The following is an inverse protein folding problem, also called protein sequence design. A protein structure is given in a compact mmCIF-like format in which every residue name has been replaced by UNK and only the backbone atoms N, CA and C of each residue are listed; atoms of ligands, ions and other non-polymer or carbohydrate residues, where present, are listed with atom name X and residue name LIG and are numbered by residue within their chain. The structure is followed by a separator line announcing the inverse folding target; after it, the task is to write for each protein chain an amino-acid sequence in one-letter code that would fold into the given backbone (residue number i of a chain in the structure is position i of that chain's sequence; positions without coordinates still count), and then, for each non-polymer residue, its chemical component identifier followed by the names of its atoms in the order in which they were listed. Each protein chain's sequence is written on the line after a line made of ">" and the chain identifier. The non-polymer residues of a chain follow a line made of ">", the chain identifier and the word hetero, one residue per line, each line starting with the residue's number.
data_IF_957924385743
#
_entry.id   IF_957924385743
#
_cell.length_a   1.000
_cell.length_b   1.000
_cell.length_c   1.000
_cell.angle_alpha   90.00
_cell.angle_beta   90.00
_cell.angle_gamma   90.00
#
_symmetry.space_group_name_H-M   'P 1'
#
loop_
_entity.id
_entity.type
_entity.pdbx_description
1 polymer ?
#
# COMPACT_ATOMS: atom_id res chain seq x y z
N UNK A 1 38.65 10.01 19.08
CA UNK A 1 37.24 9.05 18.77
C UNK A 1 37.24 8.77 17.07
N UNK A 2 37.40 7.70 16.62
CA UNK A 2 37.15 7.17 15.44
C UNK A 2 35.53 7.11 15.28
N UNK A 3 35.04 8.15 14.06
CA UNK A 3 33.61 7.58 13.41
C UNK A 3 33.76 6.00 13.04
N UNK A 4 32.60 5.75 13.42
CA UNK A 4 31.88 4.18 13.40
C UNK A 4 31.04 4.10 12.59
N UNK A 5 31.28 3.51 11.37
CA UNK A 5 30.02 3.73 10.15
C UNK A 5 29.01 2.90 10.69
N UNK A 6 29.55 1.49 11.04
CA UNK A 6 28.55 0.40 11.10
C UNK A 6 27.33 0.64 12.55
N UNK A 7 27.85 1.57 13.21
CA UNK A 7 26.89 1.88 14.14
C UNK A 7 26.10 3.02 13.94
N UNK A 8 26.80 3.65 13.17
CA UNK A 8 25.77 5.15 12.97
C UNK A 8 24.80 4.64 11.99
N UNK A 9 25.06 3.87 11.04
CA UNK A 9 24.15 3.15 9.87
C UNK A 9 23.09 2.13 10.87
N UNK A 10 23.39 1.36 11.61
CA UNK A 10 22.40 0.74 12.57
C UNK A 10 21.67 1.44 13.15
N UNK A 11 22.04 2.48 13.97
CA UNK A 11 21.25 3.60 14.58
C UNK A 11 20.46 4.45 14.09
N UNK A 12 20.66 4.68 12.34
CA UNK A 12 19.64 5.36 11.44
C UNK A 12 18.60 4.48 11.00
N UNK A 13 19.01 2.80 10.75
CA UNK A 13 18.26 1.87 10.51
C UNK A 13 16.99 1.56 11.69
N UNK A 14 17.57 1.61 12.67
CA UNK A 14 16.69 1.82 14.22
C UNK A 14 15.52 2.57 13.95
N UNK A 15 16.25 3.97 13.85
CA UNK A 15 15.64 5.03 13.83
C UNK A 15 14.19 5.37 12.87
N UNK A 16 14.62 4.17 11.79
CA UNK A 16 13.59 4.45 10.65
C UNK A 16 12.65 3.73 10.91
N UNK A 17 13.16 2.34 11.05
CA UNK A 17 12.03 0.95 11.92
C UNK A 17 11.22 2.00 13.05
N UNK A 18 11.57 2.49 13.68
CA UNK A 18 10.78 3.21 14.79
C UNK A 18 9.64 3.82 14.17
N UNK A 19 10.31 4.80 13.56
CA UNK A 19 9.37 6.13 12.11
C UNK A 19 8.10 5.25 11.68
N UNK A 20 8.39 3.98 11.12
CA UNK A 20 7.59 3.44 10.39
C UNK A 20 6.12 2.70 11.32
N UNK A 21 7.02 2.23 12.32
CA UNK A 21 5.87 2.03 13.28
C UNK A 21 4.93 3.12 14.06
N UNK A 22 5.64 4.09 14.38
CA UNK A 22 4.86 5.18 14.77
C UNK A 22 4.11 5.74 14.26
N UNK A 23 4.33 6.06 12.40
CA UNK A 23 3.29 6.41 11.54
C UNK A 23 2.37 5.40 11.16
N UNK A 24 2.66 4.21 10.76
CA UNK A 24 1.02 3.20 10.99
C UNK A 24 0.50 3.56 12.63
N UNK A 25 1.23 3.32 13.74
CA UNK A 25 0.20 3.12 14.66
C UNK A 25 -0.41 4.65 14.53
N UNK A 26 0.02 5.87 13.94
CA UNK A 26 -0.88 6.98 14.32
C UNK A 26 -1.79 6.95 12.80
N UNK A 27 -1.97 6.30 11.77
CA UNK A 27 -3.26 5.60 11.28
C UNK A 27 -4.43 5.09 12.18
N UNK A 28 -4.25 4.79 12.99
CA UNK A 28 -5.10 3.77 13.84
C UNK A 28 -5.25 4.64 14.80
N UNK A 29 -4.92 5.14 15.43
CA UNK A 29 -4.70 6.56 16.60
C UNK A 29 -5.88 7.56 16.07
N UNK A 30 -5.29 7.59 14.83
CA UNK A 30 -6.44 8.85 14.24
C UNK A 30 -8.00 8.24 13.43
N UNK A 31 -7.81 6.88 12.99
CA UNK A 31 -9.46 6.18 13.02
C UNK A 31 -9.87 6.03 14.45
N UNK A 32 -9.19 5.67 15.56
CA UNK A 32 -9.84 5.78 16.89
C UNK A 32 -10.73 7.28 17.29
N UNK A 33 -9.75 8.11 17.28
CA UNK A 33 -10.20 9.65 16.67
C UNK A 33 -11.80 10.22 15.56
N UNK A 34 -11.80 9.71 14.70
CA UNK A 34 -12.91 9.49 13.71
C UNK A 34 -13.87 8.75 13.85
N UNK A 35 -13.84 7.64 14.52
CA UNK A 35 -14.90 6.93 15.28
C UNK A 35 -15.46 7.69 16.77
N UNK A 36 -14.49 7.97 17.60
CA UNK A 36 -15.27 8.88 18.55
C UNK A 36 -16.10 10.21 18.16
N UNK A 37 -15.40 10.89 16.83
CA UNK A 37 -16.09 11.77 16.00
C UNK A 37 -17.92 11.20 15.55
N UNK A 38 -17.67 10.75 15.15
CA UNK A 38 -18.51 9.99 14.11
C UNK A 38 -19.98 9.40 15.09
N UNK A 39 -19.19 9.28 16.15
CA UNK A 39 -20.32 8.65 17.39
C UNK A 39 -20.59 7.33 17.21
N UNK A 40 -21.49 6.47 18.42
CA UNK A 40 -21.80 4.73 18.73
C UNK A 40 -22.49 4.35 17.31
N UNK A 41 -23.19 5.03 16.34
CA UNK A 41 -23.59 4.51 15.32
C UNK A 41 -22.88 4.19 14.02
N UNK A 42 -21.27 4.39 14.23
CA UNK A 42 -20.72 4.90 12.88
C UNK A 42 -20.06 3.23 12.74
N UNK A 43 -20.18 2.59 11.01
CA UNK A 43 -19.11 1.84 10.91
C UNK A 43 -17.63 2.06 10.76
N UNK A 44 -17.02 1.47 11.60
CA UNK A 44 -15.59 1.40 11.52
C UNK A 44 -14.98 1.12 9.86
N UNK A 45 -16.14 0.22 9.41
CA UNK A 45 -15.08 -0.34 8.06
C UNK A 45 -15.37 0.43 7.05
N UNK A 46 -16.82 1.46 7.07
CA UNK A 46 -16.69 2.65 6.25
C UNK A 46 -15.41 3.53 6.42
N UNK A 47 -15.24 4.03 7.99
CA UNK A 47 -14.69 4.53 8.00
C UNK A 47 -12.89 4.84 7.30
N UNK A 48 -12.55 3.47 7.99
CA UNK A 48 -11.07 2.56 7.50
C UNK A 48 -11.26 2.73 5.39
N UNK A 49 -12.04 2.25 5.20
CA UNK A 49 -12.07 2.31 3.64
C UNK A 49 -12.06 4.03 3.34
N UNK A 50 -12.93 4.96 3.64
CA UNK A 50 -12.92 6.30 3.38
C UNK A 50 -11.62 6.51 3.52
N UNK A 51 -11.10 6.41 4.44
CA UNK A 51 -9.46 6.83 4.92
C UNK A 51 -8.55 5.98 3.42
N UNK A 52 -8.25 4.96 3.40
CA UNK A 52 -7.78 4.34 2.60
C UNK A 52 -8.31 5.04 0.56
N UNK A 53 -9.46 5.53 0.46
CA UNK A 53 -9.84 5.69 -0.87
C UNK A 53 -8.65 7.25 -0.69
N UNK A 54 -9.01 8.21 0.21
CA UNK A 54 -8.29 9.62 0.02
C UNK A 54 -6.54 8.93 -0.09
N UNK A 55 -6.36 8.60 0.87
CA UNK A 55 -5.19 8.25 0.93
C UNK A 55 -4.76 7.90 -0.96
N UNK A 56 -4.98 6.59 -1.11
CA UNK A 56 -5.11 6.18 -2.52
C UNK A 56 -5.24 7.47 -3.47
N UNK A 57 -6.13 8.18 -3.30
CA UNK A 57 -6.25 9.25 -4.75
C UNK A 57 -5.31 10.69 -4.37
N UNK A 58 -4.54 10.73 -3.40
CA UNK A 58 -3.50 11.71 -2.80
C UNK A 58 -1.92 10.78 -3.65
N UNK A 59 -1.79 9.55 -3.23
CA UNK A 59 -1.04 8.74 -3.66
C UNK A 59 -0.92 8.74 -5.26
N UNK A 60 -2.00 8.41 -5.74
CA UNK A 60 -2.24 8.16 -7.23
C UNK A 60 -1.54 9.92 -8.30
N UNK A 61 -2.26 10.38 -7.34
CA UNK A 61 -1.99 12.03 -8.02
C UNK A 61 -0.21 11.96 -8.10
N UNK A 62 0.37 11.54 -6.99
CA UNK A 62 2.11 11.91 -6.42
C UNK A 62 2.68 11.14 -7.81
N UNK A 63 2.16 10.11 -7.87
CA UNK A 63 2.52 8.81 -9.07
C UNK A 63 3.20 9.16 -10.52
N UNK A 64 1.69 10.34 -11.01
CA UNK A 64 1.65 10.76 -12.17
C UNK A 64 2.99 11.13 -12.77
N UNK A 65 3.94 12.22 -12.25
CA UNK A 65 4.89 12.88 -12.63
C UNK A 65 6.22 11.37 -12.98
N UNK A 66 6.23 10.42 -12.82
CA UNK A 66 7.23 9.61 -12.04
C UNK A 66 6.48 8.11 -13.39
N UNK A 67 5.69 8.08 -13.49
CA UNK A 67 5.15 7.25 -14.64
C UNK A 67 5.21 8.00 -16.11
N UNK A 68 5.72 7.11 -16.80
CA UNK A 68 5.98 7.26 -18.62
C UNK A 68 5.56 6.02 -19.13
N UNK A 69 4.61 6.53 -20.38
CA UNK A 69 3.46 5.73 -21.49
C UNK A 69 5.00 5.27 -22.49
N UNK A 70 5.91 6.18 -22.70
CA UNK A 70 6.97 6.28 -23.77
C UNK A 70 7.78 5.03 -23.68
N UNK A 71 7.87 3.71 -22.59
CA UNK A 71 8.75 3.12 -22.31
C UNK A 71 7.75 2.00 -22.93
N UNK A 72 6.42 1.84 -23.55
CA UNK A 72 5.75 1.32 -23.92
C UNK A 72 4.68 0.21 -22.79
N UNK A 73 3.65 -0.38 -23.28
CA UNK A 73 2.54 -1.18 -22.03
C UNK A 73 3.28 -1.72 -21.33
N UNK A 74 4.37 -3.20 -21.58
CA UNK A 74 5.03 -3.62 -20.46
C UNK A 74 6.17 -2.97 -19.17
N UNK A 75 6.67 -1.69 -20.07
CA UNK A 75 7.43 -0.90 -19.96
C UNK A 75 6.77 -0.12 -18.26
N UNK A 76 5.74 0.08 -18.91
CA UNK A 76 4.55 1.57 -18.12
C UNK A 76 4.17 0.28 -16.65
N UNK A 77 3.75 -0.59 -17.10
CA UNK A 77 2.68 -1.98 -16.11
C UNK A 77 3.99 -2.41 -15.24
N UNK A 78 5.18 -2.35 -15.68
CA UNK A 78 6.08 -2.76 -14.65
C UNK A 78 6.61 -1.75 -14.13
N UNK A 79 6.59 -0.79 -14.00
CA UNK A 79 7.12 0.83 -13.91
C UNK A 79 6.34 0.95 -12.39
N UNK A 80 4.71 1.16 -12.84
CA UNK A 80 3.77 1.35 -11.94
C UNK A 80 3.68 0.00 -10.82
N UNK A 81 3.61 -1.05 -11.63
CA UNK A 81 3.73 -2.24 -10.23
C UNK A 81 4.94 -1.98 -9.02
N UNK A 82 5.99 -2.04 -10.07
CA UNK A 82 7.01 -1.24 -8.81
C UNK A 82 7.11 0.27 -8.31
N UNK A 83 6.26 0.99 -8.32
CA UNK A 83 5.85 2.06 -7.74
C UNK A 83 5.59 1.50 -6.37
N UNK A 84 4.46 0.71 -6.70
CA UNK A 84 3.17 0.17 -6.00
C UNK A 84 3.89 -0.58 -5.03
N UNK A 85 4.61 -1.44 -5.16
CA UNK A 85 5.66 -2.40 -4.00
C UNK A 85 6.43 -1.26 -3.12
N UNK A 86 7.12 -0.55 -4.04
CA UNK A 86 8.35 0.40 -3.85
C UNK A 86 7.90 1.55 -2.12
N UNK A 87 6.07 2.01 -2.34
CA UNK A 87 5.52 3.01 -1.59
C UNK A 87 5.31 1.77 -0.27
N UNK A 88 4.94 0.42 -0.83
CA UNK A 88 4.56 -0.45 0.43
C UNK A 88 5.91 -0.51 1.63
N UNK A 89 7.29 -0.91 0.63
CA UNK A 89 8.60 -0.72 1.08
C UNK A 89 8.95 0.39 1.71
N UNK A 90 8.36 1.57 1.83
CA UNK A 90 8.75 2.74 2.62
C UNK A 90 7.49 2.95 3.87
N UNK A 91 6.84 2.11 3.69
CA UNK A 91 6.12 1.52 4.86
C UNK A 91 6.53 0.53 6.44
N UNK A 92 7.83 -0.12 5.72
CA UNK A 92 8.28 -1.08 6.41
C UNK A 92 8.17 -2.79 5.85
N UNK A 93 7.50 -2.42 4.59
CA UNK A 93 7.37 -3.90 4.40
C UNK A 93 8.28 -4.50 3.13
N UNK A 94 7.91 -5.41 2.91
CA UNK A 94 8.96 -6.25 2.07
C UNK A 94 8.28 -7.02 0.69
N UNK A 95 8.11 -6.18 -0.02
CA UNK A 95 7.04 -5.87 -1.41
C UNK A 95 7.61 -5.86 -2.90
N UNK A 96 7.62 -6.35 -3.89
CA UNK A 96 8.30 -6.90 -4.95
C UNK A 96 6.96 -6.84 -6.25
N UNK A 97 7.62 -6.63 -7.11
CA UNK A 97 6.53 -6.47 -8.41
C UNK A 97 7.36 -7.55 -10.01
N UNK A 98 6.64 -8.77 -10.08
CA UNK A 98 6.66 -9.23 -11.25
C UNK A 98 5.96 -9.36 -12.41
N UNK A 99 6.65 -9.72 -13.22
CA UNK A 99 5.98 -9.34 -14.71
C UNK A 99 4.57 -11.28 -14.69
N UNK A 100 3.84 -10.52 -15.12
CA UNK A 100 2.56 -12.00 -15.36
C UNK A 100 2.52 -12.41 -16.57
N UNK A 101 2.45 -13.91 -16.53
CA UNK A 101 2.31 -14.27 -18.02
C UNK A 101 1.71 -13.65 -19.34
N UNK A 102 1.02 -12.83 -18.63
CA UNK A 102 -0.29 -12.03 -19.93
C UNK A 102 0.64 -10.73 -20.33
N UNK A 103 0.56 -10.00 -21.33
CA UNK A 103 1.19 -8.80 -21.78
C UNK A 103 -0.11 -8.26 -20.48
N UNK A 104 0.59 -6.84 -20.35
CA UNK A 104 0.28 -6.13 -19.52
C UNK A 104 -0.33 -6.48 -18.02
N UNK A 105 0.12 -7.83 -18.07
CA UNK A 105 0.11 -7.74 -16.16
C UNK A 105 1.08 -8.00 -15.21
N UNK A 106 0.92 -7.49 -14.25
CA UNK A 106 1.73 -7.61 -12.81
C UNK A 106 1.28 -8.17 -11.63
N UNK A 107 2.20 -8.90 -10.98
CA UNK A 107 2.09 -9.16 -9.87
C UNK A 107 2.96 -8.72 -8.79
N UNK A 108 2.17 -7.84 -7.69
CA UNK A 108 2.90 -7.58 -6.29
C UNK A 108 2.64 -8.10 -5.53
N UNK A 109 3.90 -8.57 -4.92
CA UNK A 109 4.26 -9.77 -3.84
C UNK A 109 4.57 -8.92 -2.27
N UNK A 110 4.25 -8.95 -1.29
CA UNK A 110 4.41 -8.86 -0.22
C UNK A 110 4.52 -9.99 0.52
N UNK A 111 5.97 -10.32 1.02
CA UNK A 111 5.79 -11.56 1.78
C UNK A 111 6.25 -10.89 3.88
N UNK A 112 6.13 -10.06 3.86
CA UNK A 112 6.13 -9.04 5.00
C UNK A 112 5.21 -8.21 5.40
N UNK A 113 4.72 -7.67 5.84
CA UNK A 113 3.49 -6.34 5.90
C UNK A 113 3.46 -5.81 7.94
N UNK A 114 4.06 -5.35 7.74
CA UNK A 114 4.13 -4.55 9.39
C UNK A 114 1.88 -4.42 9.75
N UNK A 115 1.69 -3.76 8.76
CA UNK A 115 0.43 -3.21 9.17
C UNK A 115 -0.58 -4.55 9.71
N UNK A 116 -0.77 -5.47 9.59
CA UNK A 116 -1.64 -6.17 10.57
C UNK A 116 -1.39 -6.18 12.22
N UNK A 117 0.27 -5.97 12.57
CA UNK A 117 0.24 -5.72 13.58
C UNK A 117 -0.08 -4.97 14.23
N UNK A 118 0.16 -3.33 13.72
CA UNK A 118 0.03 -2.52 13.88
C UNK A 118 -1.71 -2.55 14.47
N UNK A 119 -2.67 -2.93 13.30
CA UNK A 119 -4.01 -3.13 13.83
C UNK A 119 -4.27 -3.79 14.53
N UNK A 120 -4.04 -5.33 14.82
CA UNK A 120 -3.83 -5.77 15.90
C UNK A 120 -3.87 -4.78 17.89
N UNK A 121 -2.86 -4.01 17.79
CA UNK A 121 -2.85 -3.10 18.62
C UNK A 121 -3.68 -2.27 19.12
N UNK A 122 -4.59 -1.84 18.15
CA UNK A 122 -5.68 -1.08 18.15
C UNK A 122 -7.17 -2.21 17.81
N UNK A 123 -7.34 -3.29 17.93
CA UNK A 123 -8.40 -4.01 18.32
C UNK A 123 -9.11 -3.91 16.78
N UNK A 124 -8.63 -3.53 15.39
CA UNK A 124 -8.86 -3.73 14.27
C UNK A 124 -9.24 -5.10 13.62
N UNK A 125 -10.04 -5.40 12.70
CA UNK A 125 -10.69 -6.49 12.47
C UNK A 125 -9.52 -6.71 11.16
N UNK A 126 -8.68 -7.73 11.23
CA UNK A 126 -8.11 -8.43 9.83
C UNK A 126 -8.54 -8.02 8.47
N UNK A 127 -10.02 -8.44 8.62
CA UNK A 127 -10.80 -8.19 7.38
C UNK A 127 -10.96 -7.14 7.07
N UNK A 128 -10.77 -5.71 7.94
CA UNK A 128 -10.66 -4.64 7.58
C UNK A 128 -9.04 -3.80 6.86
N UNK A 129 -8.66 -4.76 7.80
CA UNK A 129 -7.15 -4.13 6.99
C UNK A 129 -6.67 -4.60 5.78
N UNK A 130 -7.29 -5.61 5.35
CA UNK A 130 -7.43 -6.54 3.63
C UNK A 130 -8.06 -5.60 2.90
N UNK A 131 -9.26 -5.02 3.36
CA UNK A 131 -10.01 -4.10 2.14
C UNK A 131 -9.77 -2.70 2.29
N UNK A 132 -9.21 -2.37 3.26
CA UNK A 132 -8.52 -0.77 3.24
C UNK A 132 -7.48 -0.86 2.22
N UNK A 133 -6.63 -2.00 2.45
CA UNK A 133 -5.03 -2.42 1.61
C UNK A 133 -5.73 -2.22 0.01
N UNK A 134 -6.58 -2.81 -0.67
CA UNK A 134 -7.50 -3.35 -1.65
C UNK A 134 -7.85 -2.00 -2.04
N UNK A 135 -8.78 -1.45 -1.28
CA UNK A 135 -9.03 -0.21 -1.61
C UNK A 135 -8.20 0.94 -2.06
N UNK A 136 -7.45 1.10 -1.25
CA UNK A 136 -6.29 2.10 -1.53
C UNK A 136 -5.68 1.80 -2.43
N UNK A 137 -5.18 0.47 -3.36
CA UNK A 137 -4.86 0.13 -4.06
C UNK A 137 -5.61 0.54 -5.57
N UNK A 138 -6.96 0.19 -5.43
CA UNK A 138 -8.00 0.21 -6.70
C UNK A 138 -7.77 1.78 -6.30
N UNK A 139 -7.92 2.82 -5.20
CA UNK A 139 -8.17 4.59 -5.60
C UNK A 139 -6.85 4.91 -6.26
N UNK A 140 -5.59 4.15 -5.88
CA UNK A 140 -4.58 4.59 -6.88
C UNK A 140 -4.66 4.58 -7.90
N UNK A 141 -5.17 3.84 -8.80
CA UNK A 141 -5.40 3.25 -10.32
C UNK A 141 -6.39 4.62 -11.17
N UNK A 142 -7.12 4.86 -10.23
CA UNK A 142 -8.18 5.78 -10.59
C UNK A 142 -7.55 7.29 -11.39
N UNK A 143 -6.67 7.40 -11.00
CA UNK A 143 -6.06 9.13 -11.76
C UNK A 143 -5.09 9.10 -12.81
N UNK A 144 -4.83 7.73 -12.40
CA UNK A 144 -3.62 6.48 -13.44
C UNK A 144 -4.07 6.87 -14.71
N UNK A 145 -5.16 5.68 -14.53
CA UNK A 145 -5.87 5.51 -15.44
C UNK A 145 -6.52 6.21 -16.24
N UNK A 146 -7.19 7.67 -15.85
CA UNK A 146 -7.25 8.78 -16.56
C UNK A 146 -6.73 9.58 -17.31
N UNK A 147 -5.58 9.96 -16.63
CA UNK A 147 -4.17 10.45 -17.05
C UNK A 147 -3.62 9.85 -18.31
N UNK A 148 -3.07 8.83 -18.10
CA UNK A 148 -2.72 7.92 -19.16
C UNK A 148 -3.83 7.41 -20.29
N UNK A 149 -5.17 7.53 -20.34
CA UNK A 149 -6.39 6.77 -20.53
C UNK A 149 -6.24 5.36 -21.15
N UNK A 150 -6.02 4.93 -19.66
CA UNK A 150 -5.93 3.00 -19.97
C UNK A 150 -6.54 2.97 -18.42
N UNK A 151 -7.64 1.69 -19.45
CA UNK A 151 -8.32 0.79 -18.15
C UNK A 151 -7.25 0.06 -17.73
N UNK A 152 -7.36 0.42 -16.14
CA UNK A 152 -6.54 -0.14 -15.22
C UNK A 152 -6.68 -0.98 -13.93
N UNK A 153 -7.26 -1.74 -14.08
CA UNK A 153 -7.64 -2.57 -12.48
C UNK A 153 -6.67 -3.25 -11.66
N UNK A 154 -6.81 -3.13 -10.48
CA UNK A 154 -6.09 -4.67 -9.27
C UNK A 154 -7.13 -5.14 -8.14
N UNK A 155 -6.58 -6.44 -8.58
CA UNK A 155 -7.15 -7.06 -7.19
C UNK A 155 -6.45 -7.76 -6.31
N UNK A 156 -6.95 -8.04 -5.00
CA UNK A 156 -6.60 -8.98 -4.05
C UNK A 156 -6.66 -10.05 -4.18
N UNK A 157 -5.70 -11.13 -4.09
CA UNK A 157 -6.23 -12.26 -4.99
C UNK A 157 -5.07 -12.99 -3.41
N UNK A 158 -4.56 -12.87 -2.94
CA UNK A 158 -3.77 -13.48 -1.17
C UNK A 158 -3.53 -12.54 -0.64
N UNK A 159 -4.00 -12.54 0.67
CA UNK A 159 -4.06 -11.52 2.14
C UNK A 159 -3.32 -12.19 3.03
N UNK A 160 -2.28 -11.69 3.72
CA UNK A 160 -1.48 -12.17 5.22
C UNK A 160 -2.43 -11.89 6.14
N UNK A 161 -3.82 -11.00 6.52
CA UNK A 161 -4.87 -10.96 6.99
C UNK A 161 -5.67 -12.26 7.10
N UNK A 162 -5.79 -12.98 5.90
CA UNK A 162 -6.94 -13.81 5.66
C UNK A 162 -5.97 -15.05 5.84
N UNK A 163 -4.59 -15.33 6.14
CA UNK A 163 -3.85 -16.15 6.48
C UNK A 163 -3.02 -16.77 5.64
N UNK A 164 -3.17 -15.93 4.48
CA UNK A 164 -2.49 -16.79 2.98
C UNK A 164 -0.87 -16.43 3.28
N UNK A 165 -0.24 -16.38 3.80
CA UNK A 165 0.90 -16.00 4.31
C UNK A 165 1.75 -15.03 3.58
N UNK A 166 1.32 -14.30 2.78
CA UNK A 166 1.67 -13.31 1.78
C UNK A 166 0.31 -12.46 1.00
N UNK A 167 0.50 -11.30 0.91
CA UNK A 167 -0.03 -10.52 -0.57
C UNK A 167 0.82 -11.26 -1.42
N UNK A 168 -0.77 -10.87 -1.87
CA UNK A 168 -0.60 -11.14 -3.93
C UNK A 168 -1.82 -10.22 -4.36
N UNK A 169 -1.21 -9.39 -5.01
CA UNK A 169 -2.01 -7.80 -6.16
C UNK A 169 -1.74 -8.31 -7.48
N UNK A 170 -2.77 -8.55 -8.09
CA UNK A 170 -2.98 -8.82 -9.41
C UNK A 170 -3.17 -7.17 -10.21
N UNK A 171 -2.21 -6.52 -10.64
CA UNK A 171 -1.92 -5.62 -11.55
C UNK A 171 -2.28 -5.80 -12.87
N UNK A 172 -3.52 -5.29 -13.85
CA UNK A 172 -3.92 -5.42 -15.18
C UNK A 172 -4.60 -4.53 -15.87
N UNK A 173 -4.07 -4.14 -17.41
CA UNK A 173 -5.20 -3.30 -17.98
C UNK A 173 -6.26 -3.93 -18.15
N UNK A 174 -7.31 -3.62 -18.12
CA UNK A 174 -8.73 -4.18 -18.29
C UNK A 174 -9.29 -4.39 -19.33
N UNK A 175 -10.08 -4.65 -20.02
CA UNK A 175 -10.99 -5.10 -21.54
C UNK A 175 -11.68 -3.93 -21.37
#
# INVERSE_FOLDING_TARGET
>A
MSFDAEKEISKLWRNLHSAQAEIGKTYYRWRQVALEIAGPDADPREIGLKAAYVIGKDVGKGLLPRLNWLKGEEGFMMMLGRSLAGLWNVEGAQAMAEKGEKPGEVFIKCARDPWPTYAKEFDVPMEEVAACREKMFQSILEDVSVFFNIPLNIELEKAIPRGEGMWVLRLYKAE
#
